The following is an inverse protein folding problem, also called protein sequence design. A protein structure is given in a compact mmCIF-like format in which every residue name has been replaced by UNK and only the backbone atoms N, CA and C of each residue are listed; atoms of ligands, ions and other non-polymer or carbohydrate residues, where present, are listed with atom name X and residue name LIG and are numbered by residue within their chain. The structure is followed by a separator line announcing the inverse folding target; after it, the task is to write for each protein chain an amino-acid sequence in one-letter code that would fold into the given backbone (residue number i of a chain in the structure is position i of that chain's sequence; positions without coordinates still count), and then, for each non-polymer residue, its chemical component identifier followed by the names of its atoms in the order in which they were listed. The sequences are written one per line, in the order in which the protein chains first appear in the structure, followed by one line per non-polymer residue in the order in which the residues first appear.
data_IF_450953311623
#
_entry.id   IF_450953311623
#
_cell.length_a   1.000
_cell.length_b   1.000
_cell.length_c   1.000
_cell.angle_alpha   90.00
_cell.angle_beta   90.00
_cell.angle_gamma   90.00
#
_symmetry.space_group_name_H-M   'P 1'
#
loop_
_entity.id
_entity.type
_entity.pdbx_description
1 polymer ?
#
# COMPACT_ATOMS: atom_id res chain seq x y z
N UNK A 1 6.36 8.43 0.18
CA UNK A 1 5.36 10.22 -0.20
C UNK A 1 5.97 11.06 0.50
N UNK A 2 5.75 11.24 2.00
CA UNK A 2 6.10 11.54 3.67
C UNK A 2 7.81 12.43 3.78
N UNK A 3 9.07 10.80 3.51
CA UNK A 3 10.07 11.17 3.32
C UNK A 3 10.80 11.82 2.22
N UNK A 4 9.68 11.55 0.84
CA UNK A 4 10.45 11.67 0.01
C UNK A 4 10.36 13.57 -0.56
N UNK A 5 8.96 14.03 0.51
CA UNK A 5 9.24 15.09 0.20
C UNK A 5 9.94 16.05 1.91
N UNK A 6 10.32 15.38 2.51
CA UNK A 6 10.91 16.04 3.61
C UNK A 6 12.43 16.06 3.56
N UNK A 7 13.02 14.93 2.94
CA UNK A 7 14.09 14.80 2.37
C UNK A 7 14.55 14.85 0.53
N UNK A 8 15.78 15.44 0.24
CA UNK A 8 16.04 16.16 -0.78
C UNK A 8 16.27 14.83 -2.02
N UNK A 9 15.14 14.26 -1.91
CA UNK A 9 14.94 12.86 -2.63
C UNK A 9 15.14 13.45 -4.80
N UNK A 10 15.69 12.65 -5.46
CA UNK A 10 15.28 12.99 -6.72
C UNK A 10 14.48 12.39 -7.45
N UNK A 11 13.98 11.39 -6.98
CA UNK A 11 13.08 10.79 -7.45
C UNK A 11 11.78 9.56 -6.55
N UNK A 12 11.03 9.33 -7.04
CA UNK A 12 10.59 8.48 -6.30
C UNK A 12 9.69 7.28 -7.09
N UNK A 13 9.60 5.89 -6.21
CA UNK A 13 8.85 4.78 -6.76
C UNK A 13 8.08 4.79 -5.99
N UNK A 14 6.90 4.20 -6.50
CA UNK A 14 5.81 3.94 -5.19
C UNK A 14 5.40 2.38 -5.90
N UNK A 15 6.08 1.15 -5.17
CA UNK A 15 5.84 -0.50 -5.50
C UNK A 15 4.54 -0.74 -4.38
N UNK A 16 3.42 -1.53 -5.36
CA UNK A 16 2.11 -1.63 -4.67
C UNK A 16 1.71 -0.92 -3.63
N UNK A 17 1.90 -0.06 -3.73
CA UNK A 17 1.34 1.31 -3.47
C UNK A 17 -0.20 1.67 -2.67
N UNK A 18 -1.08 1.79 -1.70
CA UNK A 18 -2.15 1.75 -1.75
C UNK A 18 -2.33 3.36 -2.17
N UNK A 19 -3.54 3.60 -2.78
CA UNK A 19 -4.26 4.98 -3.13
C UNK A 19 -4.98 5.31 -2.43
N UNK A 20 -5.72 4.61 -1.57
CA UNK A 20 -7.21 4.90 -0.37
C UNK A 20 -6.39 5.17 0.69
N UNK A 21 -7.19 5.81 1.69
CA UNK A 21 -6.92 5.71 3.03
C UNK A 21 -6.83 4.36 3.88
N UNK A 22 -5.61 4.42 4.87
CA UNK A 22 -5.33 3.28 5.53
C UNK A 22 -6.94 2.34 6.33
N UNK A 23 -7.21 3.28 6.80
CA UNK A 23 -8.43 2.91 7.50
C UNK A 23 -9.42 2.07 6.39
N UNK A 24 -9.85 2.53 5.35
CA UNK A 24 -10.69 2.14 4.59
C UNK A 24 -10.02 0.77 3.51
N UNK A 25 -8.75 0.69 3.77
CA UNK A 25 -7.75 -0.74 2.96
C UNK A 25 -7.99 -1.75 4.04
N UNK A 26 -7.78 -1.54 5.41
CA UNK A 26 -7.92 -1.96 6.69
C UNK A 26 -9.49 -2.83 6.54
N UNK A 27 -10.17 -2.14 6.39
CA UNK A 27 -11.66 -2.53 6.77
C UNK A 27 -12.05 -3.29 5.71
N UNK A 28 -11.65 -2.82 4.59
CA UNK A 28 -11.82 -4.18 3.49
C UNK A 28 -10.92 -5.31 3.28
N UNK A 29 -9.46 -5.31 3.79
CA UNK A 29 -9.24 -6.41 4.08
C UNK A 29 -9.84 -7.33 5.26
N UNK A 30 -9.65 -6.73 6.37
CA UNK A 30 -10.52 -7.47 7.66
C UNK A 30 -12.32 -7.94 7.06
N UNK A 31 -12.76 -7.36 6.42
CA UNK A 31 -14.28 -8.05 6.14
C UNK A 31 -14.56 -8.48 4.83
N UNK A 32 -13.37 -9.12 4.76
CA UNK A 32 -12.49 -10.37 3.90
C UNK A 32 -13.22 -11.81 5.12
N UNK A 33 -12.55 -11.32 6.24
CA UNK A 33 -12.21 -12.52 7.14
C UNK A 33 -13.14 -12.52 8.51
N UNK A 34 -13.64 -11.15 8.68
CA UNK A 34 -14.29 -10.91 9.70
C UNK A 34 -15.89 -11.05 10.07
N UNK A 35 -16.87 -11.90 10.54
CA UNK A 35 -17.80 -11.83 11.45
C UNK A 35 -18.34 -10.05 11.65
N UNK A 36 -19.71 -9.71 11.28
CA UNK A 36 -20.16 -8.42 10.86
C UNK A 36 -20.24 -7.61 12.47
N UNK A 37 -20.40 -8.29 13.10
CA UNK A 37 -20.37 -7.47 14.58
C UNK A 37 -18.78 -7.01 15.26
N UNK A 38 -17.63 -8.71 14.77
CA UNK A 38 -16.63 -8.11 14.83
C UNK A 38 -15.92 -7.29 14.49
N UNK A 39 -16.07 -6.68 13.04
CA UNK A 39 -16.06 -5.59 11.86
C UNK A 39 -16.08 -4.38 12.68
N UNK A 40 -17.55 -4.59 13.15
CA UNK A 40 -17.87 -2.94 13.40
C UNK A 40 -17.36 -3.00 14.92
N UNK A 41 -16.88 -3.43 15.60
CA UNK A 41 -15.74 -3.22 16.55
C UNK A 41 -14.15 -2.79 16.12
N UNK A 42 -13.77 -3.33 15.22
CA UNK A 42 -12.94 -2.88 14.85
C UNK A 42 -12.90 -1.33 13.73
N UNK A 43 -14.14 -1.11 13.16
CA UNK A 43 -14.43 0.04 12.79
C UNK A 43 -14.82 1.04 13.64
N UNK A 44 -15.16 0.70 15.30
CA UNK A 44 -15.31 2.06 16.03
C UNK A 44 -13.47 1.88 16.43
N UNK A 45 -12.67 1.17 16.82
CA UNK A 45 -11.39 1.68 17.25
C UNK A 45 -10.38 2.34 15.67
N UNK A 46 -11.20 2.04 14.67
CA UNK A 46 -10.14 2.91 13.74
C UNK A 46 -10.72 3.68 13.92
N UNK A 47 -12.06 4.43 14.02
CA UNK A 47 -12.73 5.86 14.32
C UNK A 47 -11.97 6.67 15.15
N UNK A 48 -11.62 5.80 16.54
CA UNK A 48 -11.52 6.52 18.07
C UNK A 48 -9.60 6.70 16.83
N UNK A 49 -9.21 5.94 17.05
CA UNK A 49 -7.76 6.39 16.25
C UNK A 49 -7.51 7.25 14.63
N UNK A 50 -8.49 7.95 14.07
CA UNK A 50 -8.23 8.37 13.33
C UNK A 50 -8.54 10.14 14.04
N UNK A 51 -9.66 9.70 14.78
CA UNK A 51 -9.12 11.55 16.42
C UNK A 51 -8.15 11.94 16.78
N UNK A 52 -6.79 10.46 16.61
CA UNK A 52 -6.29 10.62 17.16
C UNK A 52 -5.80 9.86 18.82
N UNK A 53 -7.31 9.62 18.79
CA UNK A 53 -7.63 8.71 20.61
C UNK A 53 -7.00 7.24 20.72
N UNK A 54 -6.58 6.93 21.38
CA UNK A 54 -5.95 5.19 21.61
C UNK A 54 -7.72 4.44 22.39
N UNK A 55 -7.45 3.51 22.28
CA UNK A 55 -8.39 2.81 22.51
C UNK A 55 -8.20 1.07 23.22
N UNK A 56 -8.81 0.35 23.90
CA UNK A 56 -8.62 -0.30 24.77
C UNK A 56 -10.27 -1.40 24.22
N UNK A 57 -11.23 -0.85 23.49
CA UNK A 57 -12.43 -1.39 22.97
C UNK A 57 -12.10 -2.31 21.67
N UNK A 58 -11.18 -2.64 21.10
CA UNK A 58 -10.56 -3.37 20.10
C UNK A 58 -10.86 -5.15 20.08
N UNK A 59 -11.32 -5.45 19.32
CA UNK A 59 -11.64 -7.21 19.35
C UNK A 59 -10.18 -7.99 19.62
N UNK A 60 -10.95 -8.74 20.51
CA UNK A 60 -9.36 -9.23 21.55
C UNK A 60 -8.60 -10.55 20.15
N UNK A 61 -9.24 -10.91 18.99
CA UNK A 61 -8.71 -11.78 17.94
C UNK A 61 -8.31 -10.61 17.02
N UNK A 62 -7.99 -9.17 16.96
CA UNK A 62 -7.40 -8.53 16.54
C UNK A 62 -5.92 -7.46 17.50
N UNK A 63 -5.97 -8.39 18.41
CA UNK A 63 -4.87 -7.74 19.51
C UNK A 63 -3.79 -6.98 19.02
N UNK A 64 -2.92 -8.10 17.89
CA UNK A 64 -1.58 -8.04 17.36
C UNK A 64 -2.04 -6.84 16.07
N UNK A 65 -2.95 -5.97 16.41
CA UNK A 65 -3.63 -4.58 14.99
C UNK A 65 -3.63 -3.98 16.11
N UNK A 66 -4.11 -4.17 17.26
CA UNK A 66 -4.68 -2.35 18.13
C UNK A 66 -3.52 -2.99 19.58
N UNK A 67 -2.67 -3.87 19.25
CA UNK A 67 -1.93 -3.53 21.04
C UNK A 67 -1.31 -1.92 21.15
N UNK A 68 -1.39 -1.53 22.25
CA UNK A 68 -0.98 -0.02 22.96
C UNK A 68 0.83 0.44 21.89
N UNK A 69 1.39 -0.39 22.18
CA UNK A 69 2.54 0.08 21.25
C UNK A 69 1.93 0.35 19.64
N UNK A 70 1.24 -0.34 19.08
CA UNK A 70 1.16 -0.20 17.50
C UNK A 70 0.20 1.01 17.41
N UNK A 71 -0.82 1.49 18.38
CA UNK A 71 -1.64 2.25 18.03
C UNK A 71 -1.05 3.46 17.73
N UNK A 72 0.05 4.28 18.34
CA UNK A 72 0.58 5.51 17.88
C UNK A 72 0.96 6.04 16.33
N UNK A 73 1.24 4.19 15.93
CA UNK A 73 1.67 4.32 14.45
C UNK A 73 0.48 4.34 13.92
N UNK A 74 -0.73 3.53 14.09
CA UNK A 74 -1.78 4.24 12.97
C UNK A 74 -2.05 4.89 13.50
N UNK A 75 -1.94 6.01 14.54
CA UNK A 75 -2.65 7.12 14.51
C UNK A 75 -2.03 8.15 13.84
N UNK A 76 -0.18 8.17 13.43
CA UNK A 76 0.27 8.95 12.85
C UNK A 76 -0.20 8.18 11.02
N UNK A 77 -0.20 7.31 11.05
CA UNK A 77 -0.65 6.55 9.51
C UNK A 77 -1.43 7.36 9.39
N UNK A 78 -2.99 7.04 9.52
CA UNK A 78 -4.38 7.78 9.10
C UNK A 78 -4.44 8.74 9.29
N UNK A 79 -3.60 9.52 9.24
CA UNK A 79 -3.35 11.24 9.03
C UNK A 79 -3.00 11.67 7.36
N UNK A 80 -2.65 10.38 6.83
CA UNK A 80 -2.49 10.93 5.52
C UNK A 80 -3.51 10.60 4.42
N UNK A 81 -3.51 11.24 3.21
CA UNK A 81 -4.14 10.97 2.24
C UNK A 81 -3.61 10.21 0.80
N UNK A 82 -3.21 9.06 0.52
CA UNK A 82 -2.13 8.82 -0.58
C UNK A 82 -2.15 9.67 -1.51
N UNK A 83 -3.42 10.15 -2.30
CA UNK A 83 -3.53 10.62 -3.32
C UNK A 83 -3.31 12.31 -3.29
N UNK A 84 -3.04 13.40 -1.82
CA UNK A 84 -3.00 14.35 -1.62
C UNK A 84 -1.43 14.32 -1.68
N UNK A 85 -0.95 13.09 -0.39
CA UNK A 85 0.20 13.13 -0.60
C UNK A 85 1.71 13.07 -2.21
N UNK A 86 1.31 12.16 -3.16
CA UNK A 86 1.76 12.12 -4.33
C UNK A 86 1.22 13.45 -4.90
N UNK A 87 0.56 14.52 -4.91
CA UNK A 87 -0.16 15.13 -5.66
C UNK A 87 0.99 16.42 -5.20
N UNK A 88 1.70 16.43 -3.84
CA UNK A 88 2.37 17.17 -3.25
C UNK A 88 3.99 17.36 -3.52
N UNK A 89 4.32 16.13 -4.07
CA UNK A 89 5.82 15.24 -5.16
C UNK A 89 5.57 16.13 -5.87
N UNK A 90 7.28 17.00 -6.23
CA UNK A 90 7.46 17.64 -6.71
C UNK A 90 8.76 16.99 -8.10
N UNK A 91 9.40 16.09 -7.37
CA UNK A 91 10.13 15.27 -8.28
C UNK A 91 9.33 13.91 -9.37
N UNK A 92 10.34 13.52 -9.98
CA UNK A 92 9.87 12.36 -11.38
C UNK A 92 9.48 11.12 -10.25
N UNK A 93 8.01 10.85 -10.43
CA UNK A 93 7.07 9.76 -9.91
C UNK A 93 6.87 8.85 -10.92
N UNK A 94 7.12 6.92 -10.52
CA UNK A 94 6.99 6.05 -11.15
C UNK A 94 5.85 5.69 -10.43
N UNK A 95 4.67 4.79 -10.97
CA UNK A 95 4.00 4.27 -9.77
C UNK A 95 3.95 2.77 -10.40
N UNK A 96 4.35 1.67 -10.10
CA UNK A 96 4.41 0.62 -10.31
C UNK A 96 3.57 -0.60 -9.60
N UNK A 97 2.74 -1.78 -9.97
CA UNK A 97 1.63 -2.19 -9.48
C UNK A 97 1.38 -3.81 -10.36
N UNK A 98 1.70 -4.35 -9.34
CA UNK A 98 1.02 -6.01 -10.05
C UNK A 98 -0.59 -6.20 -10.40
N UNK A 99 -1.17 -6.98 -11.39
CA UNK A 99 -1.90 -7.31 -11.58
C UNK A 99 -2.83 -8.09 -10.97
N UNK A 100 -1.96 -9.17 -9.94
CA UNK A 100 -2.30 -10.52 -9.25
C UNK A 100 -1.81 -10.02 -7.81
N UNK A 101 -1.52 -8.70 -7.15
CA UNK A 101 -1.93 -8.36 -6.02
C UNK A 101 -3.22 -8.57 -5.37
N UNK A 102 -3.13 -9.28 -4.23
CA UNK A 102 -4.33 -10.01 -3.67
C UNK A 102 -4.76 -8.28 -2.43
N UNK A 103 -3.74 -7.87 -2.10
CA UNK A 103 -3.48 -6.73 -0.66
C UNK A 103 -4.06 -5.45 -1.49
N UNK A 104 -3.76 -4.68 -2.61
CA UNK A 104 -3.23 -3.95 -3.28
C UNK A 104 -4.11 -3.84 -4.63
N UNK A 105 -4.96 -3.12 -4.85
CA UNK A 105 -5.78 -2.88 -6.60
C UNK A 105 -5.07 -2.27 -7.72
N UNK A 106 -5.19 -2.49 -8.68
CA UNK A 106 -4.85 -1.62 -9.60
C UNK A 106 -5.40 -0.57 -9.74
N UNK A 107 -6.54 -0.26 -9.25
CA UNK A 107 -7.65 1.33 -9.25
C UNK A 107 -6.78 1.90 -8.20
N UNK A 108 -6.31 1.20 -7.02
CA UNK A 108 -5.40 2.44 -6.20
C UNK A 108 -4.19 2.68 -6.57
N UNK A 109 -3.02 2.20 -7.91
CA UNK A 109 -2.07 2.83 -8.27
C UNK A 109 -2.97 3.95 -9.34
N UNK A 110 -3.65 3.47 -10.81
CA UNK A 110 -4.57 4.64 -11.24
C UNK A 110 -5.16 5.60 -10.77
N UNK A 111 -5.62 5.42 -9.37
CA UNK A 111 -5.88 6.43 -7.88
C UNK A 111 -4.69 7.68 -7.70
N UNK A 112 -3.69 7.15 -7.48
CA UNK A 112 -2.02 7.82 -7.37
C UNK A 112 -1.75 8.58 -8.31
N UNK A 113 -1.70 7.53 -9.61
CA UNK A 113 -1.44 8.34 -11.19
C UNK A 113 -1.97 9.57 -11.70
N UNK A 114 -2.85 9.34 -11.68
CA UNK A 114 -4.50 10.37 -11.53
C UNK A 114 -4.03 11.46 -10.48
N UNK A 115 -3.70 11.48 -9.52
CA UNK A 115 -3.65 12.35 -7.91
C UNK A 115 -2.11 13.47 -8.76
N UNK A 116 -1.21 12.52 -9.33
CA UNK A 116 0.17 13.21 -9.80
C UNK A 116 -0.05 12.62 -11.16
N UNK A 117 -0.56 13.81 -12.62
CA UNK A 117 -0.31 13.68 -13.45
C UNK A 117 0.62 13.56 -14.18
N UNK A 118 2.10 14.03 -13.81
CA UNK A 118 3.47 14.00 -14.08
C UNK A 118 3.88 12.23 -14.02
N UNK A 119 2.99 11.39 -13.22
CA UNK A 119 3.31 10.35 -12.85
C UNK A 119 3.50 9.07 -13.85
N UNK A 120 4.55 8.69 -14.03
CA UNK A 120 4.56 7.26 -15.09
C UNK A 120 3.86 6.27 -13.84
N UNK A 121 3.00 5.56 -14.84
CA UNK A 121 2.14 4.17 -14.34
C UNK A 121 2.60 3.48 -14.72
N UNK A 122 2.88 2.09 -14.52
CA UNK A 122 3.65 0.89 -15.38
C UNK A 122 2.49 -0.12 -14.32
N UNK A 123 1.60 -0.71 -14.82
CA UNK A 123 0.79 -2.02 -14.40
C UNK A 123 1.43 -3.47 -15.31
N UNK A 124 1.83 -3.79 -14.24
CA UNK A 124 3.00 -5.33 -14.31
C UNK A 124 1.81 -6.38 -14.24
N UNK A 125 1.46 -7.20 -15.37
CA UNK A 125 0.97 -8.40 -15.48
C UNK A 125 1.09 -9.69 -14.73
N UNK A 126 0.34 -10.64 -14.29
CA UNK A 126 1.12 -11.46 -13.42
C UNK A 126 1.65 -11.05 -12.36
N UNK A 127 2.31 -9.59 -11.87
CA UNK A 127 3.10 -9.77 -10.63
C UNK A 127 2.35 -9.45 -9.63
N UNK A 128 2.11 -10.00 -8.39
CA UNK A 128 1.96 -9.45 -7.42
C UNK A 128 2.19 -8.87 -6.13
N UNK A 129 2.11 -8.67 -4.61
CA UNK A 129 2.52 -7.70 -3.59
C UNK A 129 3.52 -7.87 -3.18
N UNK A 130 4.33 -9.26 -3.40
CA UNK A 130 5.93 -9.15 -2.84
C UNK A 130 6.85 -9.23 -4.47
N UNK A 131 6.16 -8.47 -5.05
CA UNK A 131 6.56 -7.99 -6.44
C UNK A 131 7.48 -9.51 -7.22
N UNK A 132 6.96 -10.49 -7.52
CA UNK A 132 7.12 -11.90 -8.23
C UNK A 132 5.74 -12.09 -8.79
N UNK A 133 6.48 -12.92 -9.92
CA UNK A 133 5.35 -13.35 -10.94
C UNK A 133 4.26 -14.55 -10.73
N UNK A 134 3.00 -14.70 -9.92
CA UNK A 134 2.63 -15.49 -9.31
C UNK A 134 1.15 -15.25 -10.10
N UNK A 135 0.44 -16.71 -10.27
CA UNK A 135 -0.95 -16.20 -10.92
C UNK A 135 -1.91 -15.61 -9.37
N UNK A 136 -3.28 -15.52 -10.23
CA UNK A 136 -3.94 -15.40 -8.67
C UNK A 136 -4.88 -16.85 -8.04
N UNK A 137 -4.31 -17.40 -7.51
CA UNK A 137 -4.20 -18.64 -6.72
C UNK A 137 -3.83 -18.15 -5.62
N UNK A 138 -4.68 -18.74 -4.50
CA UNK A 138 -4.16 -18.19 -2.76
C UNK A 138 -3.10 -19.36 -2.85
N UNK A 139 -3.11 -20.04 -2.98
CA UNK A 139 -1.69 -20.94 -2.56
C UNK A 139 -0.34 -20.42 -2.59
N UNK A 140 -0.81 -20.34 -4.21
CA UNK A 140 0.43 -19.79 -5.18
C UNK A 140 1.00 -18.38 -4.76
N UNK A 141 0.16 -18.04 -4.10
CA UNK A 141 0.47 -16.46 -3.36
C UNK A 141 0.94 -16.68 -2.03
N UNK A 142 0.40 -17.49 -1.22
CA UNK A 142 0.60 -17.83 0.60
C UNK A 142 2.36 -18.32 0.25
N UNK A 143 2.65 -19.24 -0.96
CA UNK A 143 4.00 -20.07 -1.13
C UNK A 143 4.97 -18.75 -1.55
N UNK A 144 4.83 -17.93 -2.10
CA UNK A 144 5.77 -16.64 -2.97
C UNK A 144 5.86 -16.16 -1.88
N UNK A 145 5.63 -15.69 -0.73
CA UNK A 145 5.75 -14.88 0.24
C UNK A 145 7.02 -15.40 1.07
N UNK A 146 7.63 -16.72 1.12
CA UNK A 146 8.53 -17.72 1.99
C UNK A 146 9.39 -18.22 0.79
N UNK A 147 9.30 -17.98 -0.74
CA UNK A 147 10.10 -18.81 -1.47
C UNK A 147 11.18 -17.91 -2.19
N UNK A 148 12.53 -17.37 -1.25
CA UNK A 148 13.79 -16.82 -1.81
C UNK A 148 13.98 -17.07 -3.64
N UNK A 149 13.61 -18.03 -3.92
CA UNK A 149 14.24 -18.45 -5.04
C UNK A 149 13.43 -17.77 -6.35
N UNK A 150 12.07 -17.52 -6.55
CA UNK A 150 11.35 -16.61 -7.05
C UNK A 150 11.89 -15.52 -7.38
N UNK A 151 12.56 -14.98 -8.71
CA UNK A 151 13.12 -13.96 -8.89
C UNK A 151 11.78 -12.34 -8.63
N UNK A 152 12.07 -11.23 -8.88
CA UNK A 152 11.51 -10.27 -8.83
C UNK A 152 10.93 -10.11 -10.12
N UNK A 153 9.55 -9.27 -10.64
CA UNK A 153 9.26 -9.51 -12.10
C UNK A 153 9.97 -8.47 -12.62
N UNK A 154 11.08 -9.18 -13.85
CA UNK A 154 11.82 -8.76 -14.69
C UNK A 154 11.06 -7.11 -15.23
N UNK A 155 9.76 -6.96 -15.49
CA UNK A 155 9.32 -5.76 -16.26
C UNK A 155 9.45 -5.11 -14.97
N UNK A 156 8.91 -4.88 -13.64
CA UNK A 156 9.56 -4.22 -12.75
C UNK A 156 10.93 -3.36 -13.10
N UNK A 157 12.07 -4.30 -12.77
CA UNK A 157 13.42 -4.29 -12.84
C UNK A 157 13.35 -2.77 -14.14
N UNK A 158 12.78 -3.82 -15.44
CA UNK A 158 13.05 -2.36 -16.37
C UNK A 158 12.21 -1.19 -16.24
N UNK A 159 11.06 -1.52 -15.72
CA UNK A 159 10.45 0.19 -15.47
C UNK A 159 10.94 0.97 -14.12
N UNK A 160 11.34 0.48 -13.03
CA UNK A 160 12.28 1.32 -12.49
C UNK A 160 13.99 1.80 -12.93
N UNK A 161 14.56 0.69 -13.71
CA UNK A 161 16.26 1.22 -14.54
C UNK A 161 15.86 2.63 -15.40
N UNK A 162 14.40 2.43 -16.48
CA UNK A 162 13.77 3.14 -17.01
C UNK A 162 13.94 4.49 -16.77
N UNK A 163 13.10 4.47 -15.47
CA UNK A 163 13.10 5.66 -14.62
C UNK A 163 13.99 6.42 -13.79
N UNK A 164 15.05 5.85 -13.41
CA UNK A 164 16.48 5.94 -12.70
C UNK A 164 17.22 6.45 -14.21
N UNK A 165 17.29 6.41 -15.37
CA UNK A 165 17.87 6.75 -16.47
C UNK A 165 16.89 8.09 -16.92
N UNK A 166 15.74 7.90 -16.89
CA UNK A 166 15.16 9.11 -17.84
C UNK A 166 15.25 10.26 -16.69
N UNK A 167 16.26 10.25 -15.39
CA UNK A 167 16.40 11.93 -14.58
C UNK A 167 17.69 11.84 -13.99
N UNK A 168 18.67 10.98 -14.80
CA UNK A 168 20.09 11.02 -14.92
C UNK A 168 20.64 11.58 -16.20
N UNK A 169 19.83 11.65 -17.11
CA UNK A 169 19.87 12.39 -18.66
C UNK A 169 19.51 13.70 -18.83
#
# INVERSE_FOLDING_TARGET
MIAAQRAHADAFVSLAGVGRRAPLVLHEQLAKQLPPEMLAQADRAFASLERGQTTDSAPPALAALFRSSVQPYLISWFRYEPAVEIARLTVPVLVAQGTTDMQVTVADAESLAKAQPKAKLAIIDGMNDVLKMVPVDQAAQMRSYGDPTLPVAPALVDAIAGHIRAIGG
#
